data_IF_073542556362
#
_entry.id   IF_073542556362
#
_cell.length_a   1.000
_cell.length_b   1.000
_cell.length_c   1.000
_cell.angle_alpha   90.00
_cell.angle_beta   90.00
_cell.angle_gamma   90.00
#
_symmetry.space_group_name_H-M   'P 1'
#
loop_
_entity.id
_entity.type
_entity.pdbx_description
1 polymer ?
#
# COMPACT_ATOMS: atom_id res chain seq x y z
N UNK A 1 -27.32 2.60 5.86
CA UNK A 1 -26.31 1.90 6.02
C UNK A 1 -25.69 2.08 4.74
N UNK A 2 -24.33 2.69 4.44
CA UNK A 2 -23.78 2.50 2.95
C UNK A 2 -22.61 0.95 3.34
N UNK A 3 -22.82 0.11 2.49
CA UNK A 3 -22.44 -0.93 1.76
C UNK A 3 -20.61 -0.46 1.97
N UNK A 4 -19.83 -1.94 2.52
CA UNK A 4 -18.82 -1.68 2.56
C UNK A 4 -17.87 -1.70 0.96
N UNK A 5 -16.94 -0.72 0.96
CA UNK A 5 -16.34 -0.96 -0.38
C UNK A 5 -15.83 -2.19 -0.64
N UNK A 6 -15.81 -2.61 -2.13
CA UNK A 6 -15.41 -3.61 -2.33
C UNK A 6 -13.86 -3.39 -3.33
N UNK A 7 -13.11 -4.00 -2.90
CA UNK A 7 -11.70 -3.68 -3.20
C UNK A 7 -11.51 -5.37 -3.95
N UNK A 8 -12.30 -6.14 -4.09
CA UNK A 8 -12.17 -7.41 -5.26
C UNK A 8 -11.37 -7.59 -6.59
N UNK A 9 -10.37 -8.35 -6.68
CA UNK A 9 -9.85 -7.80 -8.05
C UNK A 9 -10.89 -8.02 -9.20
N UNK A 10 -10.55 -6.86 -9.84
CA UNK A 10 -11.52 -6.80 -11.02
C UNK A 10 -11.57 -5.39 -11.63
N UNK A 11 -12.21 -4.86 -12.39
CA UNK A 11 -11.96 -3.43 -12.77
C UNK A 11 -13.53 -2.62 -11.58
N UNK A 12 -14.15 -3.22 -11.21
CA UNK A 12 -14.83 -2.39 -10.26
C UNK A 12 -14.17 -1.99 -8.75
N UNK A 13 -13.06 -3.13 -8.81
CA UNK A 13 -12.08 -3.10 -7.76
C UNK A 13 -11.10 -2.07 -7.64
N UNK A 14 -10.49 -1.89 -9.02
CA UNK A 14 -8.97 -1.13 -9.45
C UNK A 14 -9.72 0.45 -9.55
N UNK A 15 -11.05 0.61 -10.04
CA UNK A 15 -11.32 1.82 -9.91
C UNK A 15 -11.84 2.35 -7.91
N UNK A 16 -12.08 1.12 -7.52
CA UNK A 16 -12.59 1.72 -5.98
C UNK A 16 -11.05 1.60 -5.35
N UNK A 17 -9.68 1.17 -5.96
CA UNK A 17 -8.31 1.56 -4.90
C UNK A 17 -8.34 2.85 -5.68
N UNK A 18 -8.12 3.07 -6.80
CA UNK A 18 -7.80 4.58 -7.57
C UNK A 18 -8.43 5.31 -6.49
N UNK A 19 -9.42 5.24 -6.83
CA UNK A 19 -10.49 6.30 -5.43
C UNK A 19 -10.08 6.63 -4.58
N UNK A 20 -9.56 5.52 -3.87
CA UNK A 20 -9.45 5.25 -2.11
C UNK A 20 -7.80 5.85 -2.24
N UNK A 21 -7.01 5.85 -3.10
CA UNK A 21 -5.51 6.54 -2.69
C UNK A 21 -5.28 7.48 -3.18
N UNK A 22 -6.65 8.26 -4.07
CA UNK A 22 -6.72 9.70 -4.41
C UNK A 22 -5.78 10.71 -3.54
N UNK A 23 -6.64 10.79 -2.49
CA UNK A 23 -6.21 11.63 -1.03
C UNK A 23 -4.79 11.50 -1.02
N UNK A 24 -4.12 10.50 -0.78
CA UNK A 24 -2.63 9.86 -0.63
C UNK A 24 -1.67 9.92 -1.92
N UNK A 25 -2.07 10.97 -3.19
CA UNK A 25 -1.55 10.49 -4.00
C UNK A 25 -1.62 10.02 -5.13
N UNK A 26 -2.66 9.31 -4.88
CA UNK A 26 -2.80 8.50 -5.85
C UNK A 26 -2.72 7.34 -6.63
N UNK A 27 -2.59 6.28 -8.00
CA UNK A 27 -1.71 5.11 -8.04
C UNK A 27 -0.90 5.49 -9.16
N UNK A 28 0.40 5.04 -9.31
CA UNK A 28 1.25 5.57 -10.88
C UNK A 28 1.25 3.95 -11.34
N UNK A 29 1.43 4.40 -12.81
CA UNK A 29 1.84 2.65 -13.30
C UNK A 29 3.74 2.90 -13.14
N UNK A 30 4.00 1.78 -13.15
CA UNK A 30 5.45 1.54 -12.48
C UNK A 30 6.40 2.49 -13.39
N UNK A 31 5.89 2.25 -14.91
CA UNK A 31 6.84 2.76 -15.80
C UNK A 31 7.21 4.23 -15.36
N UNK A 32 5.48 5.02 -14.94
CA UNK A 32 5.76 6.08 -14.58
C UNK A 32 6.59 6.92 -13.85
N UNK A 33 5.82 5.67 -12.63
CA UNK A 33 6.87 6.52 -11.12
C UNK A 33 8.81 6.26 -11.28
N UNK A 34 9.21 5.17 -12.51
CA UNK A 34 10.33 5.00 -12.67
C UNK A 34 11.24 6.22 -13.36
N UNK A 35 10.50 6.72 -14.11
CA UNK A 35 10.63 8.14 -14.79
C UNK A 35 10.43 8.67 -13.83
N UNK A 36 9.82 9.38 -12.83
CA UNK A 36 9.76 10.38 -12.05
C UNK A 36 10.92 10.28 -11.03
N UNK A 37 11.47 9.13 -10.63
CA UNK A 37 12.25 8.97 -9.65
C UNK A 37 13.40 9.16 -10.59
N UNK A 38 14.31 9.25 -11.60
CA UNK A 38 15.18 9.57 -12.42
C UNK A 38 15.20 10.88 -12.33
N UNK A 39 14.18 11.61 -12.85
CA UNK A 39 13.85 12.90 -12.79
C UNK A 39 14.58 13.72 -11.29
N UNK A 40 14.11 12.76 -10.06
CA UNK A 40 14.60 13.22 -8.68
C UNK A 40 15.48 12.87 -8.50
N UNK A 41 16.29 12.32 -9.09
CA UNK A 41 17.80 11.99 -8.55
C UNK A 41 17.74 10.63 -7.67
N UNK A 42 16.38 9.94 -7.33
CA UNK A 42 15.89 8.81 -6.81
C UNK A 42 16.18 7.70 -7.06
N UNK A 43 16.72 7.42 -8.13
CA UNK A 43 17.11 6.05 -9.31
C UNK A 43 16.63 5.72 -10.18
N UNK A 44 16.28 4.70 -10.85
CA UNK A 44 16.21 4.28 -12.03
C UNK A 44 14.78 2.54 -11.81
N UNK A 45 14.14 2.45 -12.90
CA UNK A 45 13.59 1.20 -12.90
C UNK A 45 14.11 0.32 -11.82
N UNK A 46 15.13 0.08 -11.98
CA UNK A 46 15.79 -1.38 -11.14
C UNK A 46 16.54 -0.95 -9.75
N UNK A 47 16.28 0.28 -9.17
CA UNK A 47 16.33 0.70 -7.78
C UNK A 47 14.29 0.69 -7.28
N UNK A 48 13.98 0.99 -8.34
CA UNK A 48 12.24 1.00 -7.71
C UNK A 48 11.80 -1.04 -7.57
N UNK A 49 12.33 -1.58 -8.61
CA UNK A 49 12.48 -3.14 -8.77
C UNK A 49 13.11 -3.78 -7.60
N UNK A 50 14.05 -3.22 -7.03
CA UNK A 50 14.60 -3.94 -5.32
C UNK A 50 14.13 -3.18 -4.61
N UNK A 51 13.27 -2.32 -4.25
CA UNK A 51 12.58 -1.83 -3.44
C UNK A 51 11.59 -2.88 -2.89
N UNK A 52 10.64 -3.31 -4.17
CA UNK A 52 9.57 -3.96 -4.50
C UNK A 52 9.87 -5.11 -3.85
N UNK A 53 11.22 -6.02 -4.60
CA UNK A 53 11.83 -7.38 -4.08
C UNK A 53 11.84 -7.41 -2.71
N UNK A 54 12.77 -6.62 -2.61
CA UNK A 54 13.18 -6.57 -0.90
C UNK A 54 11.60 -5.99 0.21
N UNK A 55 10.66 -5.99 -0.07
CA UNK A 55 9.44 -5.76 0.72
C UNK A 55 9.62 -4.14 1.14
N UNK A 56 10.17 -3.52 0.64
CA UNK A 56 10.53 -1.99 1.09
C UNK A 56 9.75 -0.97 0.66
N UNK A 57 8.76 -1.33 -0.42
CA UNK A 57 7.94 -1.06 -0.99
C UNK A 57 6.85 -2.00 -1.99
N UNK A 58 5.50 -1.83 -1.91
CA UNK A 58 4.55 -2.80 -3.15
C UNK A 58 3.82 -2.40 -4.16
N UNK A 59 3.49 -3.29 -5.30
CA UNK A 59 2.98 -2.71 -6.75
C UNK A 59 1.80 -3.86 -5.89
N UNK A 60 0.95 -3.31 -7.18
CA UNK A 60 -0.14 -4.98 -7.51
C UNK A 60 -0.30 -4.51 -9.40
N UNK A 61 -0.63 -5.40 -9.82
CA UNK A 61 -0.93 -6.06 -11.53
C UNK A 61 -1.70 -5.94 -11.55
N UNK A 62 -2.40 -5.52 -12.65
CA UNK A 62 -3.33 -4.91 -13.37
C UNK A 62 -3.06 -4.58 -14.69
N UNK A 63 -3.93 -5.43 -15.74
CA UNK A 63 -3.89 -5.74 -17.13
C UNK A 63 -2.40 -5.64 -17.62
N UNK A 64 -1.73 -6.61 -17.14
CA UNK A 64 -0.21 -6.79 -17.27
C UNK A 64 0.94 -5.42 -17.31
N UNK A 65 0.07 -4.33 -16.66
CA UNK A 65 1.14 -3.58 -15.86
C UNK A 65 0.90 -3.54 -14.48
N UNK A 66 1.91 -2.81 -13.97
CA UNK A 66 2.49 -3.12 -12.33
C UNK A 66 1.84 -1.49 -11.92
N UNK A 67 1.36 -1.58 -10.77
CA UNK A 67 0.27 -0.14 -10.41
C UNK A 67 1.66 0.08 -8.73
N UNK A 68 1.78 1.03 -8.68
CA UNK A 68 2.27 1.62 -7.30
C UNK A 68 1.41 2.85 -6.36
N UNK A 69 0.59 2.42 -5.09
CA UNK A 69 0.32 3.50 -4.68
C UNK A 69 1.51 4.85 -4.10
N UNK A 70 1.25 5.68 -4.42
CA UNK A 70 2.37 6.45 -4.30
C UNK A 70 2.03 7.40 -2.94
N UNK A 71 1.50 7.09 -1.99
CA UNK A 71 1.69 7.49 -0.42
C UNK A 71 3.01 6.98 -0.43
N UNK A 72 4.02 5.82 -0.75
CA UNK A 72 5.05 5.14 -0.03
C UNK A 72 6.13 6.31 -1.08
N UNK A 73 5.84 7.49 -1.53
CA UNK A 73 6.78 7.97 -1.96
C UNK A 73 6.74 9.33 -2.08
N UNK A 74 5.76 10.24 -1.31
CA UNK A 74 5.24 11.11 -1.08
C UNK A 74 6.06 12.03 0.35
N UNK A 75 7.45 12.85 -0.51
CA UNK A 75 8.13 13.57 0.40
C UNK A 75 7.24 14.10 1.64
N UNK A 76 6.00 14.71 1.24
CA UNK A 76 5.25 15.74 2.04
C UNK A 76 4.60 14.80 3.41
N UNK A 77 4.49 13.64 3.06
CA UNK A 77 3.85 12.59 3.73
C UNK A 77 4.78 11.80 4.39
N UNK A 78 5.62 12.27 6.06
CA UNK A 78 7.03 11.25 6.47
C UNK A 78 5.86 9.75 6.97
N UNK A 79 5.06 9.44 6.07
CA UNK A 79 3.94 8.14 6.72
C UNK A 79 5.05 6.78 6.65
N UNK A 80 5.54 7.16 5.49
CA UNK A 80 6.39 5.91 4.45
C UNK A 80 7.81 5.59 5.77
N UNK A 81 7.46 5.92 6.94
CA UNK A 81 9.04 5.61 7.94
C UNK A 81 8.98 4.04 8.04
N UNK A 82 9.96 3.47 9.04
CA UNK A 82 10.50 2.59 9.76
C UNK A 82 9.22 1.70 10.45
N UNK A 83 8.13 2.22 10.89
CA UNK A 83 6.93 1.40 11.07
C UNK A 83 5.95 0.88 10.14
N UNK A 84 6.08 1.74 8.68
CA UNK A 84 5.33 1.81 7.94
C UNK A 84 6.18 0.32 7.22
N UNK A 85 7.23 0.36 7.10
CA UNK A 85 7.96 -0.84 6.39
C UNK A 85 8.26 -1.91 7.09
N UNK A 86 7.61 -2.00 8.38
CA UNK A 86 7.80 -3.24 9.22
C UNK A 86 6.14 -3.64 9.21
N UNK A 87 5.46 -2.42 9.19
CA UNK A 87 3.88 -3.31 8.55
C UNK A 87 4.02 -3.96 7.33
N UNK A 88 4.52 -3.28 6.16
CA UNK A 88 4.91 -4.51 5.11
C UNK A 88 5.40 -5.55 4.96
N UNK A 89 6.61 -5.48 5.77
CA UNK A 89 7.08 -7.02 5.69
C UNK A 89 6.39 -7.84 6.80
N UNK A 90 5.58 -7.60 7.60
CA UNK A 90 4.87 -8.64 8.12
C UNK A 90 3.44 -9.19 6.83
N UNK A 91 3.06 -7.89 6.37
CA UNK A 91 1.95 -8.66 5.53
C UNK A 91 2.37 -9.32 4.32
N UNK A 92 3.75 -8.60 3.65
CA UNK A 92 3.80 -9.10 2.46
C UNK A 92 3.91 -10.62 2.50
N UNK A 93 4.38 -11.23 3.73
CA UNK A 93 4.28 -12.81 4.19
C UNK A 93 3.24 -13.71 3.60
N UNK A 94 2.11 -12.50 3.87
CA UNK A 94 0.58 -13.53 3.82
C UNK A 94 -0.21 -12.98 2.34
N UNK A 95 0.17 -11.54 2.59
CA UNK A 95 -0.58 -11.24 1.02
C UNK A 95 -0.06 -10.93 0.12
N UNK A 96 -0.91 -11.09 -1.07
CA UNK A 96 -0.20 -10.45 -2.48
C UNK A 96 -0.09 -9.06 -2.86
N UNK A 97 0.29 -8.30 -3.83
CA UNK A 97 0.01 -6.44 -4.01
C UNK A 97 -1.09 -6.71 -4.12
N UNK A 98 -1.92 -6.56 -4.90
CA UNK A 98 -4.00 -6.25 -4.84
C UNK A 98 -4.05 -6.48 -3.10
N UNK A 99 -4.15 -7.19 -2.53
CA UNK A 99 -4.36 -7.73 -1.12
C UNK A 99 -3.89 -6.93 -0.02
N UNK A 100 -2.28 -6.23 -0.51
CA UNK A 100 -1.63 -5.10 0.49
C UNK A 100 -2.75 -3.99 0.29
N UNK A 101 -2.54 -3.64 -1.06
CA UNK A 101 -3.69 -2.72 -1.82
C UNK A 101 -4.69 -2.54 -1.24
N UNK A 102 -5.61 -3.20 -0.90
CA UNK A 102 -7.15 -3.20 -0.18
C UNK A 102 -6.98 -2.76 1.18
N UNK A 103 -5.52 -3.33 1.89
CA UNK A 103 -5.62 -4.03 3.20
C UNK A 103 -5.37 -1.90 3.77
N UNK A 104 -4.84 -1.48 3.30
CA UNK A 104 -4.24 0.06 4.25
C UNK A 104 -5.57 0.48 3.80
N UNK A 105 -6.73 0.36 2.68
CA UNK A 105 -7.57 1.42 2.04
C UNK A 105 -8.74 0.90 2.90
N UNK A 106 -9.03 -0.46 3.51
CA UNK A 106 -9.80 -1.05 4.16
C UNK A 106 -10.34 -0.50 5.21
N UNK A 107 -11.53 -0.34 5.87
CA UNK A 107 -11.49 -0.25 7.60
C UNK A 107 -11.11 -1.65 8.44
N UNK A 108 -10.04 -1.42 9.01
CA UNK A 108 -9.48 -2.43 10.00
C UNK A 108 -10.60 -2.69 11.42
N UNK A 109 -11.32 -3.61 11.54
CA UNK A 109 -11.95 -4.00 12.94
C UNK A 109 -10.59 -3.70 13.86
N UNK A 110 -9.11 -3.96 14.34
CA UNK A 110 -8.05 -3.80 14.98
C UNK A 110 -7.65 -2.24 15.15
N UNK A 111 -8.50 -1.63 14.15
CA UNK A 111 -8.48 -0.14 14.06
C UNK A 111 -9.38 0.75 14.12
N UNK A 112 -10.68 0.51 15.28
CA UNK A 112 -12.00 0.96 15.18
C UNK A 112 -12.59 1.62 13.75
N UNK A 113 -12.35 0.43 12.97
CA UNK A 113 -12.67 0.13 11.34
C UNK A 113 -12.08 1.69 10.74
N UNK A 114 -11.44 2.34 11.38
CA UNK A 114 -10.46 3.21 10.49
C UNK A 114 -9.34 2.55 9.30
N UNK A 115 -9.06 3.18 8.27
CA UNK A 115 -7.85 2.56 7.86
C UNK A 115 -6.57 2.96 7.89
N UNK A 116 -6.19 2.07 7.73
CA UNK A 116 -4.47 1.61 8.25
C UNK A 116 -4.30 3.22 7.62
N UNK A 117 -4.02 2.98 6.37
CA UNK A 117 -3.25 4.47 5.49
C UNK A 117 -3.59 5.69 6.32
N UNK A 118 -4.88 6.18 7.32
CA UNK A 118 -5.11 6.87 7.89
C UNK A 118 -4.43 7.73 9.00
N UNK A 119 -3.69 6.25 9.51
CA UNK A 119 -3.20 6.05 10.96
C UNK A 119 -1.44 5.83 10.80
N UNK A 120 -0.73 5.72 9.65
CA UNK A 120 0.93 5.55 9.36
C UNK A 120 0.98 6.46 10.08
N UNK A 121 0.99 8.05 10.03
CA UNK A 121 1.58 8.98 10.34
C UNK A 121 1.61 9.28 12.03
N UNK A 122 0.67 8.98 12.44
CA UNK A 122 0.24 9.30 13.59
C UNK A 122 0.16 8.07 14.84
N UNK A 123 -0.25 7.03 14.37
CA UNK A 123 -0.42 5.69 15.19
C UNK A 123 0.26 4.70 14.46
N UNK A 124 1.39 4.66 13.97
CA UNK A 124 2.36 3.57 13.12
C UNK A 124 2.25 1.98 13.87
N UNK A 125 2.81 2.64 15.10
CA UNK A 125 2.62 1.01 16.36
C UNK A 125 1.34 -0.04 16.37
N UNK A 126 0.13 1.32 16.28
CA UNK A 126 -1.03 0.61 16.12
C UNK A 126 -1.41 -0.78 15.09
N UNK A 127 -1.05 0.31 13.76
CA UNK A 127 -1.06 -0.52 12.66
C UNK A 127 -0.04 -1.11 12.45
N UNK A 128 1.15 -1.15 13.16
CA UNK A 128 1.75 -2.61 13.17
C UNK A 128 1.28 -3.50 13.62
N UNK A 129 0.46 -3.61 14.73
CA UNK A 129 -0.08 -4.38 15.69
C UNK A 129 -1.17 -4.88 15.10
N UNK A 130 -1.80 -3.97 14.14
CA UNK A 130 -3.14 -4.50 13.46
C UNK A 130 -2.50 -5.88 12.53
N UNK A 131 -1.57 -5.17 11.62
CA UNK A 131 -0.63 -5.92 10.70
C UNK A 131 -0.55 -7.42 11.25
N UNK A 132 0.47 -7.48 12.06
CA UNK A 132 0.49 -8.79 13.21
C UNK A 132 -0.83 -9.48 13.53
N UNK A 133 -1.27 -9.08 13.88
CA UNK A 133 -2.87 -9.80 14.29
C UNK A 133 -3.32 -10.20 13.15
N UNK A 134 -3.78 -9.30 12.04
CA UNK A 134 -4.26 -9.93 10.88
C UNK A 134 -3.03 -11.32 10.57
N UNK A 135 -1.98 -11.30 10.24
CA UNK A 135 -1.12 -12.12 9.72
C UNK A 135 -1.66 -13.39 10.60
N UNK A 136 -1.13 -13.29 11.96
CA UNK A 136 -1.70 -14.62 12.55
C UNK A 136 -3.11 -14.93 12.41
N UNK A 137 -4.33 -14.52 11.94
CA UNK A 137 -5.18 -14.57 11.97
C UNK A 137 -5.35 -15.84 10.22
N UNK A 138 -4.65 -15.08 9.04
CA UNK A 138 -4.40 -15.40 7.94
C UNK A 138 -3.82 -17.01 8.29
N UNK A 139 -2.76 -16.50 8.78
CA UNK A 139 -1.92 -17.84 8.97
C UNK A 139 -2.52 -18.94 9.95
N UNK A 140 -3.55 -18.63 11.08
CA UNK A 140 -4.04 -19.63 11.55
C UNK A 140 -3.31 -20.35 12.70
#
# INVERSE_FOLDING_TARGET
>A
MLPATDFSRGDAGFIALCTAYRGSGGIARGADLAHWMVGRGKGDSRALAALIVGSQAFSFDWHGTFWVPMFQFNPLQPAWGQGARQTLAELAAVLDGWQLAAWFVRGNTWLADQRPLDLLADQGAQVLAAARTDRYVITG
#
